data_IF_866903866544
#
_entry.id   IF_866903866544
#
_cell.length_a   1.000
_cell.length_b   1.000
_cell.length_c   1.000
_cell.angle_alpha   90.00
_cell.angle_beta   90.00
_cell.angle_gamma   90.00
#
_symmetry.space_group_name_H-M   'P 1'
#
loop_
_entity.id
_entity.type
_entity.pdbx_description
1 polymer ?
#
# COMPACT_ATOMS: atom_id res chain seq x y z
N UNK A 1 30.08 0.49 -0.28
CA UNK A 1 29.83 1.63 -1.00
C UNK A 1 27.75 1.66 -0.30
N UNK A 2 27.85 2.52 0.16
CA UNK A 2 26.02 3.09 0.43
C UNK A 2 25.25 2.84 -1.23
N UNK A 3 24.42 1.43 -1.36
CA UNK A 3 23.51 2.02 -2.40
C UNK A 3 22.72 2.37 -1.97
N UNK A 4 23.02 4.07 -3.24
CA UNK A 4 21.90 5.02 -3.24
C UNK A 4 20.53 5.10 -3.84
N UNK A 5 19.85 4.35 -3.03
CA UNK A 5 18.45 3.76 -4.03
C UNK A 5 18.25 4.52 -4.87
N UNK A 6 18.09 4.11 -5.78
CA UNK A 6 17.13 5.27 -7.02
C UNK A 6 15.54 6.12 -6.37
N UNK A 7 15.70 7.32 -6.63
CA UNK A 7 14.80 8.22 -5.90
C UNK A 7 13.33 7.76 -6.23
N UNK A 8 13.31 6.89 -7.73
CA UNK A 8 11.77 6.13 -8.15
C UNK A 8 11.39 5.08 -6.59
N UNK A 9 12.73 4.56 -5.88
CA UNK A 9 12.25 3.46 -4.75
C UNK A 9 12.04 3.77 -3.58
N UNK A 10 12.70 4.85 -3.35
CA UNK A 10 12.60 6.02 -2.11
C UNK A 10 10.95 6.56 -2.28
N UNK A 11 10.30 7.14 -3.32
CA UNK A 11 8.92 7.48 -3.79
C UNK A 11 8.12 6.32 -3.52
N UNK A 12 8.65 5.21 -3.93
CA UNK A 12 7.32 4.37 -3.56
C UNK A 12 7.73 3.58 -2.46
N UNK A 13 8.61 3.27 -1.60
CA UNK A 13 8.71 2.93 -0.19
C UNK A 13 7.95 4.04 0.61
N UNK A 14 8.01 5.95 0.41
CA UNK A 14 7.43 6.98 1.57
C UNK A 14 5.79 5.83 1.00
N UNK A 15 5.24 6.28 -0.25
CA UNK A 15 3.74 5.98 -0.65
C UNK A 15 3.27 4.74 0.32
N UNK A 16 3.89 3.26 -0.20
CA UNK A 16 3.82 2.33 0.69
C UNK A 16 3.38 2.94 2.54
N UNK A 17 4.78 3.32 2.81
CA UNK A 17 4.74 3.59 4.64
C UNK A 17 3.21 4.11 4.54
N UNK A 18 3.36 5.64 3.93
CA UNK A 18 2.11 6.48 4.15
C UNK A 18 0.24 5.28 4.15
N UNK A 19 0.32 4.50 3.30
CA UNK A 19 -0.66 3.98 3.02
C UNK A 19 -0.67 2.95 4.27
N UNK A 20 0.11 2.13 4.56
CA UNK A 20 -0.15 1.38 5.71
C UNK A 20 -0.28 1.99 6.91
N UNK A 21 0.50 3.21 6.98
CA UNK A 21 0.50 3.87 8.78
C UNK A 21 -1.25 4.32 8.88
N UNK A 22 -2.20 4.38 7.68
CA UNK A 22 -3.62 5.07 7.62
C UNK A 22 -3.92 3.88 7.09
N UNK A 23 -3.97 2.33 7.45
CA UNK A 23 -4.54 0.91 7.59
C UNK A 23 -5.57 0.80 8.63
N UNK A 24 -6.88 0.37 8.79
CA UNK A 24 -7.39 0.07 9.54
C UNK A 24 -7.24 -1.44 9.69
N UNK A 25 -6.94 -1.92 10.88
CA UNK A 25 -6.55 -3.39 11.07
C UNK A 25 -7.74 -3.58 12.10
N UNK A 26 -8.52 -4.24 11.78
CA UNK A 26 -10.07 -5.50 12.40
C UNK A 26 -8.75 -6.67 12.88
N UNK A 27 -9.16 -6.70 14.21
CA UNK A 27 -8.44 -7.90 15.01
C UNK A 27 -9.00 -9.08 14.96
N UNK A 28 -10.64 -8.44 15.46
CA UNK A 28 -11.65 -10.12 15.06
C UNK A 28 -11.44 -10.62 13.80
N UNK A 29 -11.38 -9.86 12.52
CA UNK A 29 -11.24 -10.14 11.25
C UNK A 29 -10.35 -10.71 10.68
N UNK A 30 -9.30 -10.59 11.24
CA UNK A 30 -7.67 -10.17 10.34
C UNK A 30 -7.36 -9.57 9.34
N UNK A 31 -8.64 -8.91 9.16
CA UNK A 31 -8.27 -8.26 7.80
C UNK A 31 -7.24 -6.74 8.15
N UNK A 32 -6.78 -5.94 6.76
CA UNK A 32 -6.32 -5.01 6.59
C UNK A 32 -7.01 -4.28 6.08
N UNK A 33 -7.49 -3.27 6.11
CA UNK A 33 -8.69 -2.67 5.46
C UNK A 33 -8.08 -0.80 5.35
N UNK A 34 -6.88 -0.52 3.96
CA UNK A 34 -6.94 0.50 3.70
C UNK A 34 -8.22 1.60 3.54
N UNK A 35 -8.92 2.82 3.72
CA UNK A 35 -9.78 3.26 3.05
C UNK A 35 -9.39 4.64 2.93
N UNK A 36 -7.91 5.00 2.27
CA UNK A 36 -7.23 6.28 2.22
C UNK A 36 -7.79 6.07 0.52
N UNK A 37 -7.91 6.87 -0.10
CA UNK A 37 -8.12 7.17 -2.07
C UNK A 37 -6.98 7.52 -2.36
N UNK A 38 -7.06 7.22 -3.41
CA UNK A 38 -5.71 7.60 -4.39
C UNK A 38 -5.10 9.15 -4.49
N UNK A 39 -6.55 9.98 -4.44
CA UNK A 39 -6.09 11.53 -4.08
C UNK A 39 -6.11 11.95 -2.51
N UNK A 40 -6.40 11.02 -1.83
CA UNK A 40 -6.06 11.04 -0.44
C UNK A 40 -4.84 11.14 -0.33
N UNK A 41 -3.87 10.02 -0.61
CA UNK A 41 -2.39 10.06 -0.55
C UNK A 41 -1.95 10.95 -1.48
N UNK A 42 -2.24 11.62 -2.00
CA UNK A 42 -1.83 12.77 -3.13
C UNK A 42 -1.55 14.02 -2.10
N UNK A 43 -2.85 14.33 -1.58
CA UNK A 43 -2.93 15.20 -0.78
C UNK A 43 -2.54 15.20 0.32
N UNK A 44 -2.29 13.69 1.05
CA UNK A 44 -1.05 13.89 2.27
C UNK A 44 0.40 14.07 1.70
N UNK A 45 0.58 13.69 0.69
CA UNK A 45 2.13 13.97 0.37
C UNK A 45 2.91 15.38 0.02
N UNK A 46 1.97 16.08 -0.08
CA UNK A 46 1.93 17.84 -0.34
C UNK A 46 3.11 18.41 -1.43
N UNK A 47 3.47 17.45 -2.84
CA UNK A 47 4.36 17.92 -2.98
C UNK A 47 4.07 17.33 -4.74
N UNK A 48 4.24 18.78 -5.52
CA UNK A 48 4.61 18.33 -7.22
C UNK A 48 6.34 17.34 -7.22
N UNK A 49 6.10 16.27 -7.99
CA UNK A 49 6.99 15.40 -8.46
C UNK A 49 7.35 14.28 -7.98
N UNK A 50 5.43 14.13 -7.16
CA UNK A 50 5.80 12.27 -7.15
C UNK A 50 4.77 11.91 -8.38
N UNK A 51 5.26 10.56 -9.16
CA UNK A 51 4.62 9.97 -10.14
C UNK A 51 3.34 9.12 -9.64
N UNK A 52 2.11 9.41 -10.23
CA UNK A 52 0.83 9.20 -9.35
C UNK A 52 0.64 7.40 -9.72
N UNK A 53 1.51 7.34 -10.89
CA UNK A 53 1.86 5.86 -11.38
C UNK A 53 2.29 4.75 -10.11
N UNK A 54 3.09 5.68 -8.96
CA UNK A 54 3.16 4.81 -8.08
C UNK A 54 2.73 4.50 -6.73
N UNK A 55 1.43 5.16 -6.80
CA UNK A 55 0.28 4.66 -5.74
C UNK A 55 -0.26 3.17 -6.32
N UNK A 56 0.06 2.07 -5.81
CA UNK A 56 -0.98 0.68 -6.35
C UNK A 56 -2.46 1.11 -6.21
N UNK A 57 -2.97 -0.05 -7.38
CA UNK A 57 -4.75 0.41 -6.71
C UNK A 57 -4.84 -0.28 -6.42
N UNK A 58 -5.94 -0.20 -5.30
CA UNK A 58 -6.21 -0.95 -4.36
C UNK A 58 -7.25 -1.82 -4.79
N UNK A 59 -6.46 -2.87 -5.53
CA UNK A 59 -7.58 -4.31 -5.38
C UNK A 59 -8.64 -4.87 -4.47
N UNK A 60 -9.66 -4.89 -4.41
CA UNK A 60 -10.33 -5.33 -3.44
C UNK A 60 -10.66 -6.67 -3.86
N UNK A 61 -10.46 -7.90 -2.76
CA UNK A 61 -10.20 -9.10 -3.14
C UNK A 61 -9.81 -9.95 -1.77
N UNK A 62 -11.16 -11.43 -1.70
CA UNK A 62 -10.86 -12.31 -0.94
C UNK A 62 -9.19 -12.27 -0.59
N UNK A 63 -8.83 -12.89 0.98
CA UNK A 63 -7.30 -12.82 0.71
C UNK A 63 -6.90 -14.33 1.67
N UNK A 64 -6.81 -15.15 1.13
CA UNK A 64 -7.00 -16.28 1.36
C UNK A 64 -5.53 -16.78 2.12
N UNK A 65 -5.12 -17.41 3.69
CA UNK A 65 -4.39 -17.35 4.56
C UNK A 65 -3.68 -18.36 4.99
N UNK A 66 -2.80 -18.90 4.29
CA UNK A 66 -2.47 -20.25 4.95
C UNK A 66 -2.56 -20.26 6.11
N UNK A 67 -2.01 -21.52 6.78
CA UNK A 67 -1.35 -21.90 8.14
C UNK A 67 -0.08 -21.53 8.35
N UNK A 68 0.48 -20.73 7.66
CA UNK A 68 1.74 -19.81 8.03
C UNK A 68 2.00 -18.65 8.28
N UNK A 69 0.75 -18.15 7.68
CA UNK A 69 0.24 -17.02 8.02
C UNK A 69 0.57 -16.00 7.02
N UNK A 70 1.25 -17.08 5.53
CA UNK A 70 1.42 -16.16 4.90
C UNK A 70 -0.22 -16.00 3.54
N UNK A 71 -0.27 -14.59 3.18
CA UNK A 71 -1.61 -14.30 2.62
C UNK A 71 -1.18 -14.00 0.86
N UNK A 72 -2.27 -14.45 0.03
CA UNK A 72 -2.11 -14.75 -0.95
C UNK A 72 -3.75 -13.75 -1.25
N UNK A 73 -4.09 -12.84 -2.22
CA UNK A 73 -4.84 -12.39 -2.79
C UNK A 73 -5.76 -13.08 -4.01
N UNK A 74 -6.82 -13.24 -3.71
CA UNK A 74 -7.66 -14.04 -4.79
C UNK A 74 -8.44 -12.71 -5.90
N UNK A 75 -7.84 -12.78 -6.86
CA UNK A 75 -8.51 -11.65 -8.24
C UNK A 75 -9.67 -12.59 -8.87
N UNK A 76 -11.07 -12.20 -9.00
CA UNK A 76 -11.84 -12.87 -9.54
C UNK A 76 -11.56 -12.17 -10.52
N UNK A 77 -11.76 -13.36 -11.71
CA UNK A 77 -11.61 -13.09 -13.33
C UNK A 77 -12.69 -12.50 -13.65
#
# INVERSE_FOLDING_TARGET
MVHKRSFNNLQRRIIRNLIFKNVYIDKYRGEVVSRVSRLDVLGLLNCEGFKVSFIPDIERGEVLIDCRGKGSLQNAK
#
